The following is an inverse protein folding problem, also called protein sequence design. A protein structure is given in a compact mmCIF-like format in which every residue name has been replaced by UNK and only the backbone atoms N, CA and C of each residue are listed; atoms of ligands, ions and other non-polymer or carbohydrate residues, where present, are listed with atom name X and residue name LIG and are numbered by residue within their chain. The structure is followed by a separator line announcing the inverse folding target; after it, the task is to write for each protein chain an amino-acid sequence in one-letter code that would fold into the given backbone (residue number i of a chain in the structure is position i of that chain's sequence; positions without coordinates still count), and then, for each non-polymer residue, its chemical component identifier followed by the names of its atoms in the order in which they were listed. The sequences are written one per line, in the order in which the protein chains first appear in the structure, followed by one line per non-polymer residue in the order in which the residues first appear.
data_IF_231419199582
#
_entry.id   IF_231419199582
#
_cell.length_a   1.000
_cell.length_b   1.000
_cell.length_c   1.000
_cell.angle_alpha   90.00
_cell.angle_beta   90.00
_cell.angle_gamma   90.00
#
_symmetry.space_group_name_H-M   'P 1'
#
loop_
_entity.id
_entity.type
_entity.pdbx_description
1 polymer ?
#
# COMPACT_ATOMS: atom_id res chain seq x y z
N UNK A 1 14.12 26.97 -55.45
CA UNK A 1 12.93 26.32 -55.00
C UNK A 1 13.31 24.69 -55.37
N UNK A 2 13.30 23.69 -54.90
CA UNK A 2 12.99 22.68 -53.21
C UNK A 2 13.99 22.25 -53.10
N UNK A 3 14.14 22.01 -51.91
CA UNK A 3 15.45 20.90 -50.97
C UNK A 3 14.25 19.66 -51.27
N UNK A 4 14.52 18.08 -50.95
CA UNK A 4 13.72 17.31 -51.11
C UNK A 4 14.76 16.17 -50.74
N UNK A 5 15.37 16.18 -49.65
CA UNK A 5 16.31 15.14 -48.69
C UNK A 5 15.08 14.27 -47.83
N UNK A 6 14.61 12.63 -48.82
CA UNK A 6 14.06 12.18 -48.41
C UNK A 6 14.57 11.19 -46.94
N UNK A 7 14.53 11.47 -46.16
CA UNK A 7 15.15 10.69 -45.07
C UNK A 7 13.84 9.85 -44.25
N UNK A 8 14.25 8.49 -45.02
CA UNK A 8 13.56 7.43 -44.39
C UNK A 8 14.40 6.76 -43.40
N UNK A 9 13.82 6.23 -42.78
CA UNK A 9 14.72 5.47 -41.18
C UNK A 9 14.33 6.24 -39.80
N UNK A 10 13.94 5.68 -38.60
CA UNK A 10 12.88 3.93 -38.79
C UNK A 10 11.44 4.28 -37.82
N UNK A 11 10.60 4.35 -38.73
CA UNK A 11 9.21 4.12 -37.66
C UNK A 11 9.07 2.56 -36.66
N UNK A 12 10.15 1.85 -36.66
CA UNK A 12 10.01 0.66 -36.10
C UNK A 12 11.04 0.92 -34.79
N UNK A 13 11.53 1.94 -34.26
CA UNK A 13 12.14 2.06 -32.80
C UNK A 13 11.07 2.57 -31.78
N UNK A 14 9.65 2.81 -31.71
CA UNK A 14 8.81 3.18 -31.14
C UNK A 14 8.00 1.94 -30.49
N UNK A 15 7.82 0.75 -30.98
CA UNK A 15 7.21 -0.30 -30.55
C UNK A 15 8.06 -0.85 -29.15
N UNK A 16 8.71 -0.64 -28.44
CA UNK A 16 9.44 -1.62 -27.41
C UNK A 16 9.19 -0.70 -26.11
N UNK A 17 8.55 0.39 -25.93
CA UNK A 17 8.05 0.42 -24.49
C UNK A 17 6.97 0.47 -23.71
N UNK A 18 6.41 -0.50 -24.27
CA UNK A 18 4.70 -1.30 -23.45
C UNK A 18 5.10 -2.35 -22.93
N UNK A 19 6.19 -2.52 -22.09
CA UNK A 19 6.29 -3.57 -20.90
C UNK A 19 5.57 -2.59 -19.99
N UNK A 20 4.53 -2.68 -19.27
CA UNK A 20 3.88 -2.51 -18.15
C UNK A 20 4.85 -3.30 -17.05
N UNK A 21 4.54 -2.83 -15.93
CA UNK A 21 5.07 -3.75 -14.97
C UNK A 21 3.53 -4.07 -14.52
N UNK A 22 3.54 -5.05 -14.22
CA UNK A 22 2.10 -6.09 -13.74
C UNK A 22 2.77 -6.00 -12.21
N UNK A 23 2.14 -5.13 -11.53
CA UNK A 23 2.66 -5.76 -10.21
C UNK A 23 0.88 -6.21 -9.85
N UNK A 24 1.12 -7.32 -9.90
CA UNK A 24 -0.16 -8.06 -8.72
C UNK A 24 0.10 -8.07 -7.61
N UNK A 25 -0.46 -7.62 -7.04
CA UNK A 25 -0.88 -7.21 -5.70
C UNK A 25 -1.47 -8.23 -5.16
N UNK A 26 -0.97 -9.37 -4.72
CA UNK A 26 -1.05 -10.43 -3.57
C UNK A 26 -1.45 -9.99 -1.99
N UNK A 27 -2.83 -10.23 -1.50
CA UNK A 27 -2.75 -10.54 -0.19
C UNK A 27 -1.39 -11.50 0.70
N UNK A 28 -0.45 -11.31 1.42
CA UNK A 28 0.38 -12.01 2.57
C UNK A 28 -0.88 -11.62 3.60
N UNK A 29 -1.54 -12.88 3.90
CA UNK A 29 -2.41 -13.58 4.91
C UNK A 29 -1.26 -14.16 5.45
N UNK A 30 -0.88 -13.45 6.38
CA UNK A 30 0.01 -13.63 7.74
C UNK A 30 -1.21 -13.99 8.61
N UNK A 31 -2.00 -14.88 8.74
CA UNK A 31 -2.67 -15.07 10.18
C UNK A 31 -1.30 -16.31 10.93
N UNK A 32 -0.93 -15.58 11.94
CA UNK A 32 0.54 -16.19 12.69
C UNK A 32 0.23 -17.66 13.22
N UNK A 33 0.80 -18.61 13.10
CA UNK A 33 1.44 -19.55 13.33
C UNK A 33 1.97 -20.40 11.76
N UNK A 34 2.72 -21.13 12.29
CA UNK A 34 3.17 -22.50 11.68
C UNK A 34 3.05 -22.86 10.25
N UNK A 35 4.31 -22.56 9.18
CA UNK A 35 4.35 -23.03 8.24
C UNK A 35 3.08 -23.92 7.61
N UNK A 36 2.04 -23.34 6.39
CA UNK A 36 1.43 -23.91 5.64
C UNK A 36 1.70 -23.13 4.20
N UNK A 37 1.91 -23.85 2.89
CA UNK A 37 1.65 -23.19 1.74
C UNK A 37 0.97 -22.09 1.54
N UNK A 38 1.38 -21.04 0.81
CA UNK A 38 1.23 -19.71 0.66
C UNK A 38 -0.31 -20.02 -0.36
N UNK A 39 -1.59 -20.03 -0.22
CA UNK A 39 -1.94 -20.27 -1.10
C UNK A 39 -2.54 -18.59 -1.72
N UNK A 40 -1.88 -18.34 -2.61
CA UNK A 40 -2.26 -16.51 -3.11
C UNK A 40 -3.49 -16.75 -4.16
N UNK A 41 -4.55 -15.99 -2.95
CA UNK A 41 -5.37 -16.37 -4.16
C UNK A 41 -5.43 -14.58 -4.59
N UNK A 42 -5.71 -14.35 -5.52
CA UNK A 42 -6.18 -13.21 -5.91
C UNK A 42 -6.93 -12.59 -5.32
N UNK A 43 -6.83 -11.76 -4.76
CA UNK A 43 -8.27 -10.64 -4.23
C UNK A 43 -9.20 -10.02 -5.59
N UNK A 44 -10.05 -10.18 -5.19
CA UNK A 44 -11.30 -9.78 -6.16
C UNK A 44 -11.43 -8.18 -5.45
N UNK A 45 -11.32 -7.18 -6.58
CA UNK A 45 -11.60 -6.09 -6.59
C UNK A 45 -12.60 -5.58 -5.64
N UNK A 46 -13.32 -6.20 -5.15
CA UNK A 46 -14.03 -5.88 -3.85
C UNK A 46 -13.39 -5.59 -2.76
N UNK A 47 -12.73 -7.01 -2.60
CA UNK A 47 -11.97 -7.34 -0.94
C UNK A 47 -11.11 -5.75 -1.62
N UNK A 48 -10.44 -5.73 -2.29
CA UNK A 48 -9.41 -4.40 -2.15
C UNK A 48 -9.92 -3.38 -1.79
N UNK A 49 -10.96 -3.03 -2.57
CA UNK A 49 -11.48 -2.03 -2.20
C UNK A 49 -12.40 -1.71 -0.69
N UNK A 50 -12.47 -2.84 -0.03
CA UNK A 50 -13.00 -2.83 1.46
C UNK A 50 -11.72 -2.88 2.60
N UNK A 51 -10.73 -3.58 1.96
CA UNK A 51 -9.49 -3.34 2.44
C UNK A 51 -9.30 -1.94 2.94
N UNK A 52 -9.37 -1.11 1.44
CA UNK A 52 -8.87 0.32 1.25
C UNK A 52 -9.68 1.07 2.09
N UNK A 53 -11.11 1.34 2.05
CA UNK A 53 -12.12 1.69 2.99
C UNK A 53 -11.99 1.33 4.47
N UNK A 54 -10.94 0.38 4.83
CA UNK A 54 -11.07 0.09 6.45
C UNK A 54 -10.40 0.67 7.22
N UNK A 55 -10.98 1.80 7.83
CA UNK A 55 -10.18 2.75 8.93
C UNK A 55 -9.22 1.84 9.91
N UNK A 56 -9.46 0.56 10.17
CA UNK A 56 -8.75 -0.36 11.65
C UNK A 56 -7.46 -0.76 10.31
N UNK A 57 -7.71 -1.07 9.37
CA UNK A 57 -6.64 -1.69 8.46
C UNK A 57 -5.62 -0.24 8.20
N UNK A 58 -6.06 0.69 7.67
CA UNK A 58 -5.21 2.45 7.57
C UNK A 58 -4.87 2.71 8.75
N UNK A 59 -5.10 2.70 9.74
CA UNK A 59 -4.84 2.97 11.03
C UNK A 59 -3.00 2.15 11.53
N UNK A 60 -3.61 0.58 11.19
CA UNK A 60 -2.02 -0.44 11.45
C UNK A 60 -1.25 -0.20 10.46
N UNK A 61 -1.38 0.22 9.36
CA UNK A 61 -0.93 0.03 8.07
C UNK A 61 0.07 1.65 7.91
N UNK A 62 -0.35 2.52 9.35
CA UNK A 62 0.50 3.92 9.47
C UNK A 62 1.66 3.55 10.77
N UNK A 63 1.39 2.63 11.46
CA UNK A 63 2.49 2.13 12.64
C UNK A 63 3.80 2.52 11.96
N UNK A 64 4.56 2.96 12.41
CA UNK A 64 6.06 3.00 12.49
C UNK A 64 7.01 2.28 13.18
N UNK A 65 8.15 2.05 13.41
CA UNK A 65 9.02 1.80 14.09
C UNK A 65 10.91 2.59 14.00
N UNK A 66 10.80 3.43 14.57
CA UNK A 66 11.97 4.35 14.73
C UNK A 66 12.79 4.09 15.79
N UNK A 67 14.07 3.49 15.63
CA UNK A 67 15.45 3.03 16.83
C UNK A 67 14.48 2.27 17.76
N UNK A 68 13.61 1.37 17.59
CA UNK A 68 13.48 0.35 18.53
C UNK A 68 11.90 1.19 19.72
N UNK A 69 11.20 2.56 19.12
CA UNK A 69 9.89 3.05 19.54
C UNK A 69 8.94 3.10 18.44
N UNK A 70 7.92 2.31 18.46
CA UNK A 70 6.67 2.39 17.72
C UNK A 70 6.45 3.91 17.97
N UNK A 71 5.67 4.15 16.68
CA UNK A 71 4.44 5.61 16.86
C UNK A 71 3.71 5.72 15.81
N UNK A 72 2.41 5.86 15.77
CA UNK A 72 1.67 6.33 14.49
C UNK A 72 1.79 7.44 14.16
N UNK A 73 2.23 7.05 12.51
CA UNK A 73 2.32 8.12 12.06
C UNK A 73 1.20 8.76 11.35
N UNK A 74 0.18 9.29 11.96
CA UNK A 74 -0.69 9.54 11.72
C UNK A 74 -1.26 11.29 12.91
N UNK A 75 -1.57 12.07 12.48
CA UNK A 75 -2.10 12.87 13.46
C UNK A 75 -3.75 12.94 13.78
N UNK A 76 -3.97 13.30 15.03
CA UNK A 76 -5.78 13.17 15.13
C UNK A 76 -6.37 14.48 14.42
N UNK A 77 -5.88 15.48 13.89
CA UNK A 77 -6.54 16.31 12.81
C UNK A 77 -6.74 15.43 11.29
N UNK A 78 -5.54 14.65 10.95
CA UNK A 78 -5.40 13.97 10.02
C UNK A 78 -6.60 12.78 9.88
N UNK A 79 -6.86 11.88 11.09
CA UNK A 79 -7.41 11.39 11.18
C UNK A 79 -8.98 11.57 10.81
N UNK A 80 -9.31 12.54 11.71
CA UNK A 80 -10.23 13.15 11.27
C UNK A 80 -10.79 13.50 10.12
N UNK A 81 -9.90 14.10 9.09
CA UNK A 81 -10.28 14.80 7.98
C UNK A 81 -10.23 12.99 7.14
N UNK A 82 -9.66 11.85 7.70
CA UNK A 82 -10.00 10.54 6.79
C UNK A 82 -11.14 9.96 7.37
N UNK A 83 -12.04 10.51 7.98
CA UNK A 83 -13.36 9.93 8.90
C UNK A 83 -12.97 9.10 10.04
N UNK A 84 -11.92 8.60 10.13
CA UNK A 84 -11.86 7.98 11.51
C UNK A 84 -12.54 8.64 12.82
N UNK A 85 -12.82 7.71 13.59
CA UNK A 85 -13.65 8.53 14.77
C UNK A 85 -12.59 8.34 15.72
N UNK A 86 -12.64 8.95 16.86
CA UNK A 86 -11.79 9.53 18.02
C UNK A 86 -11.31 8.49 18.51
N UNK A 87 -12.28 7.48 19.04
CA UNK A 87 -12.54 6.06 19.72
C UNK A 87 -11.06 5.19 18.81
N UNK A 88 -11.30 5.13 17.88
CA UNK A 88 -11.00 4.10 16.76
C UNK A 88 -9.27 5.21 16.45
N UNK A 89 -9.31 5.68 16.46
CA UNK A 89 -7.86 6.65 16.75
C UNK A 89 -7.07 6.73 18.14
N UNK A 90 -7.53 6.71 19.00
CA UNK A 90 -7.16 6.55 20.63
C UNK A 90 -6.64 4.87 20.78
N UNK A 91 -7.94 3.92 20.26
CA UNK A 91 -6.98 2.85 20.31
C UNK A 91 -6.15 2.12 19.85
N UNK A 92 -6.14 2.67 18.51
CA UNK A 92 -4.32 2.80 18.01
C UNK A 92 -3.41 3.56 18.30
N UNK A 93 -3.55 4.75 19.36
CA UNK A 93 -2.52 4.96 19.81
C UNK A 93 -1.95 4.33 21.47
N UNK A 94 -3.40 3.49 21.24
CA UNK A 94 -3.01 2.59 22.88
C UNK A 94 -2.39 1.20 22.99
N UNK A 95 -2.64 0.85 21.26
CA UNK A 95 -1.92 -0.37 20.65
C UNK A 95 -0.09 -0.29 20.32
N UNK A 96 -0.16 1.12 20.03
CA UNK A 96 1.24 1.61 19.90
C UNK A 96 2.53 1.38 20.95
N UNK A 97 1.55 2.30 22.52
CA UNK A 97 1.90 2.32 23.43
C UNK A 97 2.12 0.75 24.39
N UNK A 98 1.27 -0.27 24.12
CA UNK A 98 1.40 -1.98 24.24
C UNK A 98 2.42 -1.97 23.50
N UNK A 99 2.50 -2.06 22.02
CA UNK A 99 3.85 -2.51 21.32
C UNK A 99 5.32 -1.92 21.98
N UNK A 100 5.09 -0.75 22.39
CA UNK A 100 6.51 -0.24 23.62
C UNK A 100 6.86 -0.49 24.08
N UNK A 101 5.57 -0.78 25.23
CA UNK A 101 5.55 -1.62 26.64
C UNK A 101 6.04 -3.15 26.71
N UNK A 102 5.71 -3.86 25.82
CA UNK A 102 5.94 -5.36 25.68
C UNK A 102 7.28 -5.29 25.18
N UNK A 103 7.98 -4.84 24.83
CA UNK A 103 9.70 -4.94 24.77
C UNK A 103 10.74 -5.34 25.99
#
# INVERSE_FOLDING_TARGET
MKKSVFRIIPLFALMFFFTACHDDIYSDITNGGNGVEHNRQPLDSMDLYNIQIDKSTILTNLIRNNNGRYYLDLTEQDAEILGIKSELYNNALRNVEQMNNNK
#
